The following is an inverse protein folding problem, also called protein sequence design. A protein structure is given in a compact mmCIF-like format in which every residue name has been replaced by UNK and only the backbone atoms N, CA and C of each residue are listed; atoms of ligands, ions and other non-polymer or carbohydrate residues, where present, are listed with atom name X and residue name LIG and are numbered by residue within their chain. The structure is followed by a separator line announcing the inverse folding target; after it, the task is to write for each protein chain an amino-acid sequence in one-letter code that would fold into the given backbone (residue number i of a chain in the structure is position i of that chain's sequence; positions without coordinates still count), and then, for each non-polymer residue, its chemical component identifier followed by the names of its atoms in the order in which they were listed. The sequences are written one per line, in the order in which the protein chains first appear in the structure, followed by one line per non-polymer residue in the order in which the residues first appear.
data_IF_518755520864
#
_entry.id   IF_518755520864
#
_cell.length_a   1.000
_cell.length_b   1.000
_cell.length_c   1.000
_cell.angle_alpha   90.00
_cell.angle_beta   90.00
_cell.angle_gamma   90.00
#
_symmetry.space_group_name_H-M   'P 1'
#
loop_
_entity.id
_entity.type
_entity.pdbx_description
1 polymer ?
#
# COMPACT_ATOMS: atom_id res chain seq x y z
N UNK A 1 -2.98 2.72 -9.60
CA UNK A 1 -2.93 3.08 -8.62
C UNK A 1 -2.20 4.42 -7.66
N UNK A 2 -1.22 4.88 -7.86
CA UNK A 2 -0.58 5.74 -7.79
C UNK A 2 -1.57 7.39 -7.60
N UNK A 3 -2.36 7.77 -8.44
CA UNK A 3 -2.90 8.80 -8.00
C UNK A 3 -4.26 8.69 -7.20
N UNK A 4 -4.92 7.53 -7.24
CA UNK A 4 -5.98 7.20 -6.39
C UNK A 4 -5.72 7.00 -5.41
N UNK A 5 -4.49 6.67 -5.15
CA UNK A 5 -4.17 6.16 -3.83
C UNK A 5 -4.06 7.83 -3.31
N UNK A 6 -3.44 8.64 -4.00
CA UNK A 6 -3.14 9.86 -3.37
C UNK A 6 -4.43 10.73 -2.93
N UNK A 7 -4.94 10.25 -3.60
CA UNK A 7 -6.78 11.43 -3.26
C UNK A 7 -7.25 10.70 -2.15
N UNK A 8 -7.48 9.82 -2.38
CA UNK A 8 -7.51 8.59 -0.98
C UNK A 8 -7.36 8.49 0.18
N UNK A 9 -5.75 9.38 0.56
CA UNK A 9 -4.98 9.72 1.88
C UNK A 9 -5.45 10.77 2.26
N UNK A 10 -5.66 11.68 1.54
CA UNK A 10 -6.30 12.68 2.08
C UNK A 10 -7.84 12.86 2.92
N UNK A 11 -8.32 12.29 1.87
CA UNK A 11 -9.87 11.90 2.61
C UNK A 11 -9.50 11.09 4.04
N UNK A 12 -8.77 9.89 3.99
CA UNK A 12 -8.75 8.78 4.89
C UNK A 12 -7.84 9.88 5.95
N UNK A 13 -7.08 10.96 6.39
CA UNK A 13 -5.96 11.14 6.74
C UNK A 13 -5.43 10.26 6.75
N UNK A 14 -4.82 10.03 6.09
CA UNK A 14 -3.83 8.46 5.98
C UNK A 14 -2.80 8.89 5.48
N UNK A 15 -1.10 8.87 5.79
CA UNK A 15 -0.06 8.80 5.33
C UNK A 15 0.49 8.01 4.47
N UNK A 16 0.74 8.25 3.08
CA UNK A 16 1.35 7.28 2.23
C UNK A 16 3.26 7.52 1.37
N UNK A 17 3.61 6.48 1.97
CA UNK A 17 5.19 6.58 1.81
C UNK A 17 5.59 5.86 0.59
N UNK A 18 5.88 6.58 -0.32
CA UNK A 18 6.49 5.66 -1.72
C UNK A 18 7.74 5.25 -1.84
N UNK A 19 7.80 4.42 -1.96
CA UNK A 19 9.33 3.25 -1.77
C UNK A 19 9.32 2.82 -3.23
N UNK A 20 10.96 3.42 -3.38
CA UNK A 20 11.60 2.65 -5.02
C UNK A 20 12.28 1.26 -4.54
N UNK A 21 11.76 0.64 -5.40
CA UNK A 21 12.21 -1.12 -4.63
C UNK A 21 13.80 -1.25 -5.49
N UNK A 22 13.48 -0.41 -6.60
CA UNK A 22 14.40 -1.01 -7.51
C UNK A 22 15.57 -0.15 -6.99
N UNK A 23 15.87 0.73 -5.92
CA UNK A 23 16.93 0.68 -5.20
C UNK A 23 17.40 0.34 -4.48
N UNK A 24 16.71 -0.77 -3.77
CA UNK A 24 17.30 -1.43 -2.72
C UNK A 24 16.96 -2.98 -3.21
N UNK A 25 18.53 -4.07 -3.48
CA UNK A 25 18.26 -5.24 -3.60
C UNK A 25 17.44 -5.98 -3.42
N UNK A 26 17.10 -6.07 -1.52
CA UNK A 26 16.60 -6.69 -0.72
C UNK A 26 14.97 -6.83 -1.40
N UNK A 27 13.89 -5.28 -1.40
CA UNK A 27 12.86 -5.42 -1.91
C UNK A 27 12.96 -5.29 -3.46
N UNK A 28 13.87 -5.51 -4.17
CA UNK A 28 13.65 -5.97 -5.33
C UNK A 28 13.80 -7.50 -5.88
N UNK A 29 14.11 -7.95 -4.92
CA UNK A 29 14.11 -9.78 -4.37
C UNK A 29 12.64 -10.33 -4.12
N UNK A 30 12.03 -9.07 -3.05
CA UNK A 30 11.18 -9.42 -2.71
C UNK A 30 9.70 -9.27 -3.10
N UNK A 31 9.76 -8.60 -3.88
CA UNK A 31 8.70 -7.87 -4.47
C UNK A 31 8.85 -7.93 -6.59
N UNK A 32 10.07 -7.61 -6.55
CA UNK A 32 10.20 -7.68 -7.94
C UNK A 32 9.31 -7.18 -9.24
N UNK A 33 8.86 -7.78 -9.74
CA UNK A 33 7.82 -7.42 -10.89
C UNK A 33 6.36 -6.82 -10.51
N UNK A 34 6.14 -7.40 -9.07
CA UNK A 34 4.63 -7.39 -8.59
C UNK A 34 4.34 -5.41 -8.28
N UNK A 35 5.24 -4.56 -8.81
CA UNK A 35 4.53 -3.55 -8.52
C UNK A 35 3.61 -2.78 -9.21
N UNK A 36 2.96 -1.77 -8.63
CA UNK A 36 2.65 -1.76 -7.26
C UNK A 36 2.55 -2.80 -6.31
N UNK A 37 2.69 -2.34 -4.93
CA UNK A 37 2.48 -2.99 -4.08
C UNK A 37 2.04 -2.02 -2.98
N UNK A 38 0.65 -2.34 -2.32
CA UNK A 38 0.75 -1.87 -1.31
C UNK A 38 1.00 -2.64 0.08
N UNK A 39 1.46 -1.88 0.99
CA UNK A 39 2.10 -2.78 2.41
C UNK A 39 1.53 -1.64 3.21
N UNK A 40 1.13 -1.88 4.31
CA UNK A 40 0.83 -1.65 5.83
C UNK A 40 1.43 -2.58 6.75
N UNK A 41 2.52 -1.44 7.46
CA UNK A 41 3.34 -2.27 8.23
C UNK A 41 4.05 -3.18 7.51
N UNK A 42 3.78 -4.57 8.04
CA UNK A 42 4.14 -5.56 7.76
C UNK A 42 2.86 -6.48 7.08
N UNK A 43 1.79 -6.38 6.73
CA UNK A 43 0.88 -6.91 5.92
C UNK A 43 0.82 -6.16 4.44
N UNK A 44 0.80 -7.09 3.02
CA UNK A 44 0.47 -6.71 2.32
C UNK A 44 -1.26 -6.73 2.29
N UNK A 45 -1.25 -5.20 1.49
CA UNK A 45 -2.80 -5.40 1.27
C UNK A 45 -3.40 -5.59 -0.05
N UNK A 46 -2.58 -5.08 -1.02
CA UNK A 46 -3.13 -5.75 -2.51
C UNK A 46 -1.76 -5.79 -3.62
N UNK A 47 -1.60 -5.66 -4.26
CA UNK A 47 -0.79 -5.61 -5.57
C UNK A 47 -1.86 -5.29 -7.17
N UNK A 48 -0.74 -4.51 -7.92
CA UNK A 48 -1.06 -4.09 -9.10
C UNK A 48 -2.47 -2.83 -9.62
N UNK A 49 -3.20 -3.31 -8.63
CA UNK A 49 -4.08 -2.50 -8.52
C UNK A 49 -4.85 -2.53 -7.28
N UNK A 50 -5.35 -1.06 -7.07
CA UNK A 50 -5.76 -0.72 -5.52
C UNK A 50 -7.44 -1.43 -5.53
N UNK A 51 -7.43 -2.66 -4.47
CA UNK A 51 -8.46 -3.29 -3.89
C UNK A 51 -8.91 -2.59 -2.20
N UNK A 52 -10.11 -1.52 -2.67
CA UNK A 52 -10.85 -0.57 -1.98
C UNK A 52 -11.13 -1.91 -0.50
N UNK A 53 -11.87 -2.68 -1.18
CA UNK A 53 -12.47 -4.22 -0.11
C UNK A 53 -11.07 -4.43 0.69
N UNK A 54 -10.16 -4.82 0.44
CA UNK A 54 -9.02 -5.21 1.40
C UNK A 54 -8.46 -3.70 2.06
N UNK A 55 -8.30 -2.57 1.44
CA UNK A 55 -7.81 -1.83 2.56
C UNK A 55 -8.93 -1.10 3.65
N UNK A 56 -10.43 -1.10 3.32
CA UNK A 56 -11.04 -0.42 4.41
C UNK A 56 -11.13 -1.77 4.92
N UNK A 57 -11.06 -2.82 5.11
CA UNK A 57 -10.71 -4.41 6.08
C UNK A 57 -9.82 -4.07 6.82
N UNK A 58 -8.47 -3.83 6.34
CA UNK A 58 -7.42 -3.44 7.06
C UNK A 58 -7.54 -2.34 8.10
N UNK A 59 -7.94 -1.24 7.48
CA UNK A 59 -8.39 0.35 8.52
C UNK A 59 -9.39 0.16 9.80
N UNK A 60 -10.51 -0.71 8.70
CA UNK A 60 -11.66 -1.15 10.33
C UNK A 60 -10.98 -1.83 11.36
N UNK A 61 -9.96 -3.17 10.75
CA UNK A 61 -9.22 -3.32 11.92
C UNK A 61 -8.23 -2.92 12.20
N UNK A 62 -7.66 -1.65 12.40
CA UNK A 62 -6.80 -1.06 13.09
C UNK A 62 -7.52 0.02 13.82
N UNK A 63 -8.75 0.59 13.35
CA UNK A 63 -9.59 1.61 14.40
C UNK A 63 -10.38 1.11 15.19
N UNK A 64 -10.32 0.15 15.48
CA UNK A 64 -10.74 -0.79 17.07
C UNK A 64 -10.03 -1.30 17.87
N UNK A 65 -8.80 -0.19 17.77
CA UNK A 65 -8.03 0.05 18.70
C UNK A 65 -8.08 1.05 19.61
#
# INVERSE_FOLDING_TARGET
MHWQLQELAGDLNIRVDWVDIDSDPALAAEFGTRIPVLMAENTEICHYTLDMAALNAYLDRRSSR
#
